data_IF_898218799421
#
_entry.id   IF_898218799421
#
_cell.length_a   1.000
_cell.length_b   1.000
_cell.length_c   1.000
_cell.angle_alpha   90.00
_cell.angle_beta   90.00
_cell.angle_gamma   90.00
#
_symmetry.space_group_name_H-M   'P 1'
#
loop_
_entity.id
_entity.type
_entity.pdbx_description
1 polymer ?
#
# COMPACT_ATOMS: atom_id res chain seq x y z
N UNK A 1 -10.93 12.70 18.71
CA UNK A 1 -9.60 11.93 18.28
C UNK A 1 -9.99 12.03 16.74
N UNK A 2 -9.22 12.04 15.62
CA UNK A 2 -9.77 12.26 14.52
C UNK A 2 -10.20 10.44 14.05
N UNK A 3 -11.34 10.23 13.59
CA UNK A 3 -11.86 8.83 12.79
C UNK A 3 -10.90 8.23 12.03
N UNK A 4 -10.51 9.71 10.78
CA UNK A 4 -9.45 9.08 9.97
C UNK A 4 -8.13 9.09 10.45
N UNK A 5 -7.38 7.52 10.20
CA UNK A 5 -6.30 7.42 9.94
C UNK A 5 -5.14 8.14 8.26
N UNK A 6 -4.01 7.62 8.34
CA UNK A 6 -3.43 7.96 6.93
C UNK A 6 -3.95 6.97 6.08
N UNK A 7 -4.72 5.60 6.04
CA UNK A 7 -5.42 4.83 5.17
C UNK A 7 -6.66 4.38 5.79
N UNK A 8 -7.34 5.48 5.58
CA UNK A 8 -9.02 5.07 5.93
C UNK A 8 -9.25 5.21 7.98
N UNK A 9 -10.35 4.12 8.10
CA UNK A 9 -11.02 4.27 9.50
C UNK A 9 -10.22 2.90 9.95
N UNK A 10 -9.86 2.66 10.92
CA UNK A 10 -9.26 0.93 11.28
C UNK A 10 -9.53 0.88 12.86
N UNK A 11 -9.95 0.08 12.97
CA UNK A 11 -9.90 -0.89 14.46
C UNK A 11 -10.42 -2.14 14.73
N UNK A 12 -10.31 -2.30 15.82
CA UNK A 12 -10.98 -4.05 16.11
C UNK A 12 -11.98 -4.16 15.43
N UNK A 13 -13.04 -5.11 14.57
CA UNK A 13 -13.68 -5.27 14.22
C UNK A 13 -14.85 -5.58 15.34
N UNK A 14 -16.21 -4.86 15.10
CA UNK A 14 -17.33 -4.97 16.36
C UNK A 14 -17.03 -4.29 17.65
N UNK A 15 -15.92 -3.95 17.49
CA UNK A 15 -15.77 -3.13 19.01
C UNK A 15 -15.40 -1.46 18.59
N UNK A 16 -14.16 -1.45 18.05
CA UNK A 16 -13.92 0.08 17.48
C UNK A 16 -14.45 0.36 16.15
N UNK A 17 -14.77 -0.54 15.28
CA UNK A 17 -15.45 -0.52 14.05
C UNK A 17 -16.66 -1.22 13.97
N UNK A 18 -17.82 -0.83 14.39
CA UNK A 18 -18.96 -1.40 14.60
C UNK A 18 -19.82 -1.03 13.20
N UNK A 19 -21.31 -1.67 12.95
CA UNK A 19 -22.06 -1.39 11.90
C UNK A 19 -22.37 -0.04 12.23
N UNK A 20 -22.95 0.08 13.19
CA UNK A 20 -23.56 2.03 13.16
C UNK A 20 -22.42 2.77 12.53
N UNK A 21 -20.72 3.00 13.02
CA UNK A 21 -19.99 3.53 12.88
C UNK A 21 -20.12 3.48 11.18
N UNK A 22 -20.12 2.17 10.74
CA UNK A 22 -19.91 1.52 9.10
C UNK A 22 -21.08 2.42 7.91
N UNK A 23 -22.08 2.32 8.90
CA UNK A 23 -23.65 2.72 8.10
C UNK A 23 -23.39 4.66 8.30
N UNK A 24 -23.05 5.06 9.76
CA UNK A 24 -23.31 6.34 9.60
C UNK A 24 -22.23 7.34 8.78
N UNK A 25 -20.49 6.71 8.77
CA UNK A 25 -19.70 7.04 7.02
C UNK A 25 -20.14 6.95 6.17
N UNK A 26 -20.75 5.66 5.97
CA UNK A 26 -21.33 5.32 4.52
C UNK A 26 -22.16 6.99 4.08
N UNK A 27 -23.01 6.96 5.36
CA UNK A 27 -24.26 7.97 4.29
C UNK A 27 -23.75 9.53 4.46
N UNK A 28 -22.65 9.70 5.56
CA UNK A 28 -21.43 11.27 5.56
C UNK A 28 -21.05 11.25 4.72
N UNK A 29 -20.35 10.43 4.01
CA UNK A 29 -19.71 10.04 2.93
C UNK A 29 -20.60 10.58 1.12
N UNK A 30 -22.02 9.97 1.19
CA UNK A 30 -22.62 9.69 0.23
C UNK A 30 -22.91 11.60 0.03
N UNK A 31 -23.28 11.65 1.23
CA UNK A 31 -23.58 13.20 1.14
C UNK A 31 -22.38 14.28 1.01
N UNK A 32 -21.09 14.15 1.48
CA UNK A 32 -20.25 14.96 1.02
C UNK A 32 -19.43 14.82 -0.16
N UNK A 33 -19.62 13.77 -0.81
CA UNK A 33 -19.00 13.20 -2.07
C UNK A 33 -19.76 13.29 -2.84
N UNK A 34 -20.95 13.52 -2.69
CA UNK A 34 -22.56 13.36 -4.07
C UNK A 34 -22.31 15.47 -4.65
N UNK A 35 -22.72 16.13 -3.46
CA UNK A 35 -22.94 17.09 -2.98
C UNK A 35 -21.48 17.75 -3.87
N UNK A 36 -20.26 17.34 -3.89
CA UNK A 36 -19.11 17.84 -4.78
C UNK A 36 -19.30 17.33 -5.82
N UNK A 37 -20.08 17.23 -6.37
CA UNK A 37 -20.04 16.35 -7.73
C UNK A 37 -21.05 17.31 -8.63
N UNK A 38 -20.29 17.78 -10.03
CA UNK A 38 -20.68 18.78 -10.66
C UNK A 38 -21.44 18.35 -11.40
N UNK A 39 -22.45 16.87 -11.57
CA UNK A 39 -23.48 16.15 -12.61
C UNK A 39 -24.53 15.67 -11.55
N UNK A 40 -25.46 16.83 -11.99
CA UNK A 40 -26.36 17.16 -10.55
C UNK A 40 -27.54 15.68 -11.34
N UNK A 41 -27.44 15.77 -12.61
CA UNK A 41 -28.98 15.03 -13.86
C UNK A 41 -28.45 13.39 -13.52
N UNK A 42 -27.81 12.82 -12.96
CA UNK A 42 -27.46 11.28 -13.26
C UNK A 42 -27.84 10.50 -11.76
N UNK A 43 -28.57 9.71 -11.26
CA UNK A 43 -28.65 8.80 -10.26
C UNK A 43 -26.69 8.15 -9.68
N UNK A 44 -26.75 8.82 -7.95
CA UNK A 44 -25.21 8.61 -8.03
C UNK A 44 -24.98 7.62 -8.01
N UNK A 45 -23.74 6.95 -8.62
CA UNK A 45 -23.61 5.38 -7.82
C UNK A 45 -21.93 4.92 -7.05
N UNK A 46 -22.10 3.79 -6.35
CA UNK A 46 -20.84 3.53 -5.86
C UNK A 46 -20.73 2.22 -5.50
N UNK A 47 -18.96 1.67 -5.98
CA UNK A 47 -18.26 0.93 -5.95
C UNK A 47 -18.18 0.21 -4.63
N UNK A 48 -18.48 -0.87 -4.04
CA UNK A 48 -18.21 -1.51 -2.48
C UNK A 48 -17.72 -2.70 -2.73
N UNK A 49 -16.44 -3.31 -2.24
CA UNK A 49 -16.09 -4.10 -2.22
C UNK A 49 -15.01 -4.68 -0.84
N UNK A 50 -14.39 -5.98 -0.33
CA UNK A 50 -14.25 -5.79 0.56
C UNK A 50 -12.83 -7.14 0.57
N UNK A 51 -11.71 -7.37 1.48
CA UNK A 51 -10.60 -8.32 1.97
C UNK A 51 -11.26 -9.84 1.62
N UNK A 52 -10.93 -10.56 2.67
CA UNK A 52 -11.27 -11.52 2.86
C UNK A 52 -11.84 -11.74 4.52
N UNK A 53 -11.48 -10.99 4.92
CA UNK A 53 -12.30 -10.84 6.53
C UNK A 53 -13.43 -11.62 6.81
N UNK A 54 -14.07 -12.26 7.28
CA UNK A 54 -15.47 -12.43 8.28
C UNK A 54 -16.41 -11.49 8.39
N UNK A 55 -15.58 -10.50 9.47
CA UNK A 55 -15.84 -9.29 9.67
C UNK A 55 -16.53 -8.25 8.66
N UNK A 56 -15.91 -8.45 7.19
CA UNK A 56 -16.10 -7.82 6.25
C UNK A 56 -18.12 -7.78 5.72
N UNK A 57 -18.55 -9.05 6.13
CA UNK A 57 -19.71 -9.61 5.45
C UNK A 57 -20.73 -8.43 6.65
N UNK A 58 -20.63 -8.47 7.30
CA UNK A 58 -21.02 -7.45 8.41
C UNK A 58 -21.36 -5.60 7.86
N UNK A 59 -19.85 -5.62 8.00
CA UNK A 59 -19.14 -4.04 7.79
C UNK A 59 -20.19 -3.67 6.09
N UNK A 60 -20.13 -4.32 4.81
CA UNK A 60 -20.39 -4.29 3.92
C UNK A 60 -21.95 -3.97 3.71
N UNK A 61 -22.41 -5.34 4.98
CA UNK A 61 -23.99 -5.02 4.38
C UNK A 61 -24.36 -3.54 5.04
N UNK A 62 -23.57 -3.22 6.38
CA UNK A 62 -23.86 -1.57 6.70
C UNK A 62 -23.52 -0.53 6.15
N UNK A 63 -22.51 -0.58 5.35
CA UNK A 63 -21.83 0.31 4.53
C UNK A 63 -22.88 0.55 3.51
N UNK A 64 -23.64 -0.86 2.87
CA UNK A 64 -24.35 -0.83 1.39
C UNK A 64 -25.56 -0.41 1.76
N UNK A 65 -26.10 -0.25 3.37
CA UNK A 65 -27.14 -0.12 3.91
C UNK A 65 -27.39 1.74 4.07
N UNK A 66 -26.13 1.80 4.40
CA UNK A 66 -25.82 3.59 4.26
C UNK A 66 -26.17 4.53 3.46
N UNK A 67 -25.15 4.04 2.08
CA UNK A 67 -25.39 4.16 0.83
C UNK A 67 -26.87 4.16 0.46
N UNK A 68 -27.16 2.96 0.24
CA UNK A 68 -28.75 2.56 -0.74
C UNK A 68 -29.81 3.86 0.14
N UNK A 69 -29.39 4.05 1.53
CA UNK A 69 -30.59 4.69 1.73
C UNK A 69 -30.18 6.13 1.79
N UNK A 70 -29.08 6.47 1.09
CA UNK A 70 -28.68 7.69 0.87
C UNK A 70 -29.03 8.30 -0.36
N UNK A 71 -29.64 6.93 -1.36
CA UNK A 71 -30.12 7.40 -2.89
C UNK A 71 -29.02 6.63 -3.95
N UNK A 72 -28.24 6.65 -3.61
CA UNK A 72 -26.63 5.94 -4.16
C UNK A 72 -27.09 4.54 -4.89
N UNK A 73 -26.67 4.03 -6.16
CA UNK A 73 -26.72 2.72 -6.57
C UNK A 73 -25.60 1.98 -6.39
N UNK A 74 -25.63 0.95 -5.26
CA UNK A 74 -23.87 0.30 -5.20
C UNK A 74 -23.95 -0.92 -5.61
N UNK A 75 -22.80 -0.71 -6.76
CA UNK A 75 -22.41 -2.17 -6.99
C UNK A 75 -21.47 -2.56 -6.28
N UNK A 76 -21.82 -3.89 -5.82
CA UNK A 76 -21.01 -4.95 -5.44
C UNK A 76 -20.10 -5.61 -5.79
N UNK A 77 -18.81 -4.99 -5.60
CA UNK A 77 -17.85 -6.41 -6.60
C UNK A 77 -17.22 -7.96 -5.21
N UNK A 78 -18.08 -7.44 -4.57
CA UNK A 78 -17.76 -8.90 -3.40
C UNK A 78 -15.81 -8.90 -3.08
N UNK A 79 -14.83 -9.71 -2.93
CA UNK A 79 -13.20 -10.04 -2.87
C UNK A 79 -12.81 -9.64 -4.03
N UNK A 80 -12.23 -8.45 -3.13
CA UNK A 80 -11.03 -7.77 -4.83
C UNK A 80 -10.37 -7.02 -3.94
N UNK A 81 -9.12 -6.54 -4.92
CA UNK A 81 -8.11 -6.29 -4.10
C UNK A 81 -8.35 -4.46 -3.73
N UNK A 82 -7.89 -3.84 -3.01
CA UNK A 82 -7.74 -2.80 -2.83
C UNK A 82 -7.86 -1.48 -4.04
N UNK A 83 -6.48 -1.95 -4.99
CA UNK A 83 -6.44 -1.38 -6.70
C UNK A 83 -7.81 -1.72 -7.39
N UNK A 84 -8.00 -2.63 -7.03
CA UNK A 84 -9.24 -2.88 -8.38
C UNK A 84 -10.13 -2.53 -7.99
N UNK A 85 -10.71 -1.51 -6.42
CA UNK A 85 -11.80 -1.27 -6.04
C UNK A 85 -11.58 0.87 -6.85
N UNK A 86 -10.72 1.02 -6.60
CA UNK A 86 -9.67 2.23 -7.17
C UNK A 86 -10.07 2.30 -8.77
N UNK A 87 -9.55 1.24 -9.32
CA UNK A 87 -9.54 0.96 -10.86
C UNK A 87 -11.14 1.22 -11.53
N UNK A 88 -11.85 0.59 -10.58
CA UNK A 88 -13.24 0.32 -11.01
C UNK A 88 -14.19 1.14 -10.81
N UNK A 89 -13.55 2.00 -9.54
CA UNK A 89 -14.37 3.84 -9.71
C UNK A 89 -14.18 4.03 -10.70
N UNK A 90 -12.88 4.59 -11.15
CA UNK A 90 -12.23 5.09 -11.99
C UNK A 90 -13.13 4.56 -13.78
N UNK A 91 -12.90 3.57 -13.89
CA UNK A 91 -13.15 3.10 -14.83
C UNK A 91 -15.39 3.33 -15.28
N UNK A 92 -15.99 2.85 -14.38
CA UNK A 92 -17.39 3.12 -14.21
C UNK A 92 -17.85 4.57 -14.30
N UNK A 93 -17.01 5.46 -13.86
CA UNK A 93 -17.21 7.11 -13.19
C UNK A 93 -18.09 7.07 -12.46
N UNK A 94 -17.88 5.94 -11.72
CA UNK A 94 -18.99 5.66 -10.19
C UNK A 94 -18.36 7.46 -8.93
N UNK A 95 -19.56 7.70 -8.56
CA UNK A 95 -19.28 9.28 -7.63
C UNK A 95 -18.01 8.72 -6.42
N UNK A 96 -18.63 7.39 -6.09
CA UNK A 96 -17.38 6.98 -4.56
C UNK A 96 -16.85 5.36 -4.68
N UNK A 97 -16.51 5.39 -4.26
CA UNK A 97 -15.57 3.90 -3.75
C UNK A 97 -15.38 3.85 -2.25
N UNK A 98 -15.93 2.38 -1.50
CA UNK A 98 -15.78 1.74 -0.52
C UNK A 98 -14.58 0.06 -0.55
N UNK A 99 -13.91 0.35 0.11
CA UNK A 99 -12.85 -0.65 0.05
C UNK A 99 -13.11 -1.26 1.58
N UNK A 100 -13.26 -2.25 2.08
CA UNK A 100 -13.67 -3.16 3.72
C UNK A 100 -12.17 -3.81 3.37
N UNK A 101 -10.91 -3.10 4.17
CA UNK A 101 -10.15 -3.84 4.62
C UNK A 101 -9.08 -3.02 6.01
N UNK A 102 -8.53 -4.10 6.68
CA UNK A 102 -7.36 -3.46 7.08
C UNK A 102 -6.00 -3.55 6.86
N UNK A 103 -5.80 -3.99 5.42
CA UNK A 103 -4.62 -4.36 4.64
C UNK A 103 -3.51 -5.54 5.51
N UNK A 104 -2.62 -5.40 6.07
CA UNK A 104 -1.76 -6.45 6.48
C UNK A 104 -1.91 -6.27 8.00
N UNK A 105 -3.00 -5.94 8.69
CA UNK A 105 -3.23 -6.35 10.09
C UNK A 105 -3.87 -7.60 10.34
N UNK A 106 -3.36 -8.11 11.43
CA UNK A 106 -3.99 -9.42 11.79
C UNK A 106 -6.02 -9.15 11.42
N UNK A 107 -6.16 -10.79 11.65
CA UNK A 107 -7.83 -10.78 11.14
C UNK A 107 -8.57 -9.90 12.15
N UNK A 108 -8.81 -10.01 13.29
CA UNK A 108 -9.22 -9.37 14.08
C UNK A 108 -9.93 -7.65 13.75
N UNK A 109 -8.97 -7.24 12.86
CA UNK A 109 -8.68 -5.73 12.72
C UNK A 109 -9.65 -5.42 11.62
N UNK A 110 -10.50 -5.00 11.30
CA UNK A 110 -11.02 -4.47 9.91
C UNK A 110 -10.68 -2.80 9.50
N UNK A 111 -10.80 -2.62 8.17
CA UNK A 111 -10.63 -1.10 7.72
C UNK A 111 -12.07 -0.56 6.98
N UNK A 112 -12.20 0.53 6.88
CA UNK A 112 -13.12 0.84 5.73
C UNK A 112 -12.48 2.31 4.96
N UNK A 113 -11.74 2.36 3.58
CA UNK A 113 -11.22 3.35 2.81
C UNK A 113 -12.18 3.72 1.77
N UNK A 114 -12.14 5.29 1.88
CA UNK A 114 -12.99 5.56 0.90
C UNK A 114 -12.32 5.84 -0.35
N UNK A 115 -12.49 5.85 -2.01
CA UNK A 115 -12.08 6.67 -2.95
C UNK A 115 -12.91 7.71 -3.53
N UNK A 116 -12.96 8.85 -3.59
CA UNK A 116 -13.29 9.75 -4.85
C UNK A 116 -13.68 9.03 -6.20
N UNK A 117 -14.77 10.07 -6.84
CA UNK A 117 -14.28 9.80 -8.52
C UNK A 117 -13.22 10.16 -8.81
N UNK A 118 -13.37 8.85 -9.97
CA UNK A 118 -11.68 8.73 -10.54
C UNK A 118 -10.92 7.97 -9.54
N UNK A 119 -11.44 7.35 -8.45
CA UNK A 119 -10.51 6.07 -7.77
C UNK A 119 -9.59 6.42 -7.39
N UNK A 120 -8.98 7.78 -7.10
CA UNK A 120 -7.95 8.38 -5.93
C UNK A 120 -8.79 8.37 -4.82
N UNK A 121 -7.61 8.43 -3.88
CA UNK A 121 -8.19 8.69 -2.02
C UNK A 121 -8.44 9.89 -1.66
N UNK A 122 -9.06 10.04 -0.47
CA UNK A 122 -9.85 11.38 -0.38
C UNK A 122 -8.77 12.44 0.18
N UNK A 123 -9.04 13.63 0.52
CA UNK A 123 -8.14 14.24 1.13
C UNK A 123 -8.46 14.75 2.60
N UNK A 124 -7.62 15.29 3.63
CA UNK A 124 -7.62 15.44 4.74
C UNK A 124 -8.92 16.34 5.35
N UNK A 125 -9.04 17.41 3.86
CA UNK A 125 -10.38 17.93 3.81
C UNK A 125 -11.74 17.48 4.12
N UNK A 126 -11.69 16.54 3.07
CA UNK A 126 -13.10 15.91 2.56
C UNK A 126 -12.85 14.82 3.88
N UNK A 127 -12.24 13.95 4.12
CA UNK A 127 -12.09 13.45 5.48
C UNK A 127 -13.03 14.41 6.75
N UNK A 128 -12.03 14.99 7.41
CA UNK A 128 -12.73 15.56 8.00
C UNK A 128 -13.90 16.70 7.64
N UNK A 129 -14.68 16.57 6.91
CA UNK A 129 -15.98 16.95 6.52
C UNK A 129 -17.22 15.64 6.14
N UNK A 130 -16.75 14.34 6.08
CA UNK A 130 -17.04 13.15 6.06
C UNK A 130 -17.58 13.07 7.96
N UNK A 131 -16.20 13.46 8.45
CA UNK A 131 -16.04 13.08 10.27
C UNK A 131 -17.54 14.45 10.63
N UNK A 132 -17.41 15.41 10.28
CA UNK A 132 -18.22 16.65 11.01
C UNK A 132 -19.81 16.60 10.49
N UNK A 133 -20.25 15.73 9.06
CA UNK A 133 -21.22 15.37 8.56
C UNK A 133 -21.74 14.30 9.66
N UNK A 134 -21.14 13.04 10.46
CA UNK A 134 -21.80 11.52 10.66
C UNK A 134 -22.42 12.26 12.24
N UNK A 135 -23.92 11.86 12.18
CA UNK A 135 -24.87 12.16 13.45
C UNK A 135 -25.82 13.33 13.02
N UNK A 136 -25.55 13.64 11.83
CA UNK A 136 -26.26 14.86 11.34
C UNK A 136 -27.79 14.28 10.84
N UNK A 137 -28.83 15.33 10.98
CA UNK A 137 -30.33 14.70 10.32
C UNK A 137 -30.23 15.40 9.23
N UNK A 138 -30.80 14.38 8.53
CA UNK A 138 -30.94 14.64 6.70
C UNK A 138 -32.00 14.17 6.27
N UNK A 139 -32.82 14.61 5.22
CA UNK A 139 -33.77 14.05 4.29
C UNK A 139 -33.75 12.94 3.27
N UNK A 140 -34.64 12.22 4.35
CA UNK A 140 -34.47 10.81 3.46
C UNK A 140 -34.79 10.33 2.22
N UNK A 141 -34.23 9.86 0.89
CA UNK A 141 -34.85 9.65 -0.55
C UNK A 141 -36.14 8.81 0.19
N UNK A 142 -37.13 8.58 -0.65
CA UNK A 142 -38.48 7.69 -0.46
C UNK A 142 -38.68 6.95 -1.85
N UNK A 143 -39.01 6.39 -2.11
CA UNK A 143 -39.97 5.43 -3.32
C UNK A 143 -38.74 5.40 -4.00
N UNK A 144 -39.22 6.01 -5.17
CA UNK A 144 -38.06 5.62 -6.59
C UNK A 144 -36.56 6.14 -7.01
N UNK A 145 -36.41 7.24 -5.03
CA UNK A 145 -35.45 7.66 -5.26
C UNK A 145 -34.68 7.12 -4.14
N UNK A 146 -34.57 5.85 -3.26
CA UNK A 146 -34.05 4.72 -2.41
C UNK A 146 -32.91 4.23 -3.78
N UNK A 147 -32.04 4.01 -3.42
CA UNK A 147 -30.61 3.54 -4.00
C UNK A 147 -31.02 2.20 -4.19
N UNK A 148 -30.28 1.48 -4.94
CA UNK A 148 -30.18 -0.29 -5.22
C UNK A 148 -29.04 -0.79 -5.13
N UNK A 149 -28.61 -1.84 -4.37
CA UNK A 149 -27.56 -2.78 -3.73
C UNK A 149 -27.78 -4.18 -5.61
N UNK A 150 -26.79 -4.03 -6.21
CA UNK A 150 -26.70 -4.88 -7.78
C UNK A 150 -25.23 -5.53 -7.28
N UNK A 151 -25.18 -6.88 -7.59
CA UNK A 151 -23.71 -7.41 -7.79
C UNK A 151 -23.25 -7.43 -8.82
N UNK A 152 -22.08 -7.19 -9.10
CA UNK A 152 -21.21 -6.74 -10.27
C UNK A 152 -20.63 -8.10 -10.62
N UNK A 153 -20.92 -8.87 -11.35
CA UNK A 153 -20.45 -10.70 -11.06
C UNK A 153 -19.52 -10.08 -12.54
N UNK A 154 -18.99 -8.88 -13.56
CA UNK A 154 -18.09 -8.30 -14.17
C UNK A 154 -16.88 -8.23 -13.65
N UNK A 155 -16.94 -7.51 -12.66
CA UNK A 155 -15.88 -6.74 -12.00
C UNK A 155 -14.49 -7.69 -11.57
N UNK A 156 -14.57 -8.27 -11.36
CA UNK A 156 -12.79 -9.32 -11.20
C UNK A 156 -12.53 -9.29 -12.95
N UNK A 157 -13.31 -9.82 -13.63
CA UNK A 157 -12.47 -10.01 -15.20
C UNK A 157 -12.16 -8.45 -15.72
N UNK A 158 -13.43 -7.26 -15.81
CA UNK A 158 -12.44 -5.90 -15.44
C UNK A 158 -11.40 -5.19 -15.02
N UNK A 159 -11.56 -6.25 -14.08
CA UNK A 159 -9.91 -5.70 -13.18
C UNK A 159 -8.85 -6.88 -13.79
N UNK A 160 -9.03 -7.78 -14.08
CA UNK A 160 -8.41 -9.26 -14.75
C UNK A 160 -7.77 -8.22 -16.25
N UNK A 161 -8.67 -7.82 -16.74
CA UNK A 161 -8.09 -7.07 -18.53
C UNK A 161 -7.52 -6.16 -17.89
N UNK A 162 -7.81 -5.26 -17.53
CA UNK A 162 -6.54 -3.90 -17.13
C UNK A 162 -5.07 -4.61 -16.55
N UNK A 163 -5.13 -5.33 -15.48
CA UNK A 163 -4.05 -5.74 -15.55
C UNK A 163 -3.23 -6.44 -16.81
N UNK A 164 -3.83 -7.39 -17.43
CA UNK A 164 -3.50 -7.63 -18.61
C UNK A 164 -2.77 -6.82 -19.93
N UNK A 165 -3.80 -5.42 -19.71
CA UNK A 165 -3.23 -4.30 -20.70
C UNK A 165 -1.99 -4.05 -20.71
N UNK A 166 -1.67 -4.14 -19.31
CA UNK A 166 -0.03 -3.01 -18.84
C UNK A 166 0.68 -4.35 -19.83
N UNK A 167 0.85 -5.49 -19.49
CA UNK A 167 1.83 -6.63 -19.94
C UNK A 167 2.29 -6.64 -21.50
N UNK A 168 3.02 -6.00 -21.83
CA UNK A 168 3.70 -5.78 -22.95
C UNK A 168 4.57 -6.94 -23.51
N UNK A 169 5.71 -7.61 -22.75
CA UNK A 169 5.71 -8.89 -22.50
C UNK A 169 5.33 -10.14 -21.71
N UNK A 170 4.96 -11.08 -22.71
CA UNK A 170 4.31 -12.27 -21.75
C UNK A 170 5.83 -12.91 -20.93
N UNK A 171 5.25 -13.73 -20.08
CA UNK A 171 5.92 -14.44 -18.86
C UNK A 171 5.88 -15.55 -19.31
N UNK A 172 6.17 -16.32 -20.39
CA UNK A 172 6.72 -17.56 -20.45
C UNK A 172 7.96 -17.90 -20.67
N UNK A 173 8.16 -18.87 -20.03
CA UNK A 173 9.33 -19.96 -19.29
C UNK A 173 9.48 -19.15 -18.01
N UNK A 174 8.99 -18.49 -17.04
CA UNK A 174 8.96 -18.23 -15.75
C UNK A 174 7.98 -19.20 -15.21
N UNK A 175 8.16 -19.75 -13.39
CA UNK A 175 7.96 -20.56 -13.05
C UNK A 175 7.80 -19.57 -11.66
N UNK A 176 6.65 -19.33 -10.84
CA UNK A 176 6.38 -18.38 -10.30
C UNK A 176 5.75 -19.13 -8.68
N UNK A 177 6.19 -18.79 -7.73
CA UNK A 177 5.54 -19.08 -6.48
C UNK A 177 4.45 -17.42 -6.36
N UNK A 178 3.52 -17.80 -5.89
CA UNK A 178 2.46 -16.26 -5.57
C UNK A 178 2.40 -16.67 -4.01
N UNK A 179 2.25 -15.99 -2.83
CA UNK A 179 1.18 -15.93 -1.69
C UNK A 179 0.66 -14.68 -1.63
N UNK A 180 -0.56 -15.48 -1.22
CA UNK A 180 -1.95 -14.58 -1.32
C UNK A 180 -2.51 -13.90 -0.42
N UNK A 181 -1.41 -14.50 1.24
CA UNK A 181 -1.89 -13.72 2.30
C UNK A 181 -3.24 -14.26 2.44
N UNK A 182 -3.67 -15.00 2.04
CA UNK A 182 -5.57 -15.53 2.40
C UNK A 182 -5.85 -14.09 2.18
N UNK A 183 -5.61 -13.44 1.34
CA UNK A 183 -6.55 -11.91 1.41
C UNK A 183 -7.25 -11.69 -0.47
N UNK A 184 -6.89 -10.70 -0.44
CA UNK A 184 -7.89 -10.15 -1.57
C UNK A 184 -7.77 -10.74 -2.76
N UNK A 185 -6.16 -10.99 -2.78
CA UNK A 185 -5.69 -11.49 -3.97
C UNK A 185 -5.66 -13.10 -4.88
N UNK A 186 -6.30 -13.22 -3.20
CA UNK A 186 -5.99 -15.60 -3.84
C UNK A 186 -6.79 -15.67 -5.04
N UNK A 187 -7.40 -15.60 -5.71
CA UNK A 187 -7.82 -15.58 -7.05
C UNK A 187 -7.43 -14.93 -8.23
N UNK A 188 -7.30 -13.60 -7.86
CA UNK A 188 -7.19 -12.81 -8.84
C UNK A 188 -5.57 -12.50 -9.56
N UNK A 189 -4.65 -12.64 -8.43
CA UNK A 189 -3.25 -13.02 -8.65
C UNK A 189 -2.85 -13.83 -8.93
N UNK A 190 -3.03 -15.24 -8.94
CA UNK A 190 -3.03 -16.18 -9.97
C UNK A 190 -3.27 -16.31 -11.00
N UNK A 191 -4.60 -16.29 -11.43
CA UNK A 191 -5.14 -15.87 -12.53
C UNK A 191 -4.47 -14.70 -13.56
N UNK A 192 -4.00 -13.94 -12.94
CA UNK A 192 -3.46 -12.61 -13.71
C UNK A 192 -2.01 -13.30 -14.20
N UNK A 193 -1.68 -13.93 -13.49
CA UNK A 193 0.05 -14.16 -13.69
C UNK A 193 -0.11 -15.58 -14.64
N UNK A 194 -0.83 -16.34 -14.82
CA UNK A 194 -1.45 -17.23 -15.60
C UNK A 194 -1.54 -16.92 -17.06
N UNK A 195 -2.75 -15.81 -17.13
CA UNK A 195 -2.83 -15.70 -18.23
C UNK A 195 -1.71 -14.85 -18.71
N UNK A 196 -0.74 -13.92 -17.67
CA UNK A 196 0.57 -13.29 -18.12
C UNK A 196 1.26 -14.37 -18.84
N UNK A 197 1.39 -15.60 -18.83
CA UNK A 197 2.32 -16.55 -19.51
C UNK A 197 2.63 -17.85 -18.46
N UNK A 198 3.18 -17.10 -17.55
CA UNK A 198 3.59 -18.14 -16.10
C UNK A 198 3.00 -19.10 -15.62
N UNK A 199 3.90 -20.33 -15.36
CA UNK A 199 3.79 -21.69 -14.82
C UNK A 199 3.64 -20.91 -13.15
N UNK A 200 2.05 -20.86 -12.32
CA UNK A 200 1.86 -20.38 -10.99
C UNK A 200 1.30 -21.57 -10.11
N UNK A 201 2.49 -21.31 -8.62
CA UNK A 201 2.20 -22.55 -7.83
C UNK A 201 1.63 -21.04 -6.79
N UNK A 202 0.35 -21.56 -6.21
CA UNK A 202 -0.01 -20.28 -5.44
C UNK A 202 -0.17 -21.06 -4.09
N UNK A 203 0.28 -20.58 -2.78
CA UNK A 203 -0.35 -20.62 -1.38
C UNK A 203 -0.80 -19.62 -1.12
N UNK A 204 -1.12 -20.05 0.38
CA UNK A 204 -2.27 -18.93 0.69
C UNK A 204 -3.08 -18.27 0.09
N UNK A 205 -3.79 -19.39 -0.50
CA UNK A 205 -5.05 -18.44 -1.63
C UNK A 205 -6.79 -19.29 -1.37
N UNK A 206 -6.86 -20.31 -0.53
CA UNK A 206 -7.69 -20.54 0.47
C UNK A 206 -8.59 -19.65 1.66
N UNK A 207 -8.86 -18.36 1.39
CA UNK A 207 -9.68 -17.58 2.70
C UNK A 207 -10.87 -18.51 3.09
N UNK A 208 -10.49 -18.35 4.14
CA UNK A 208 -11.89 -19.20 5.12
C UNK A 208 -12.48 -17.98 6.05
N UNK A 209 -11.77 -16.63 5.88
CA UNK A 209 -12.47 -15.62 6.68
C UNK A 209 -11.78 -15.63 8.00
N UNK A 210 -10.97 -16.27 8.37
CA UNK A 210 -10.63 -16.42 9.64
C UNK A 210 -8.85 -16.22 9.68
N UNK A 211 -8.14 -17.04 8.31
CA UNK A 211 -6.91 -17.09 7.89
C UNK A 211 -6.05 -16.02 6.99
N UNK A 212 -6.65 -14.70 7.23
CA UNK A 212 -6.01 -13.62 6.18
C UNK A 212 -4.24 -13.47 6.66
N UNK A 213 -3.47 -12.79 6.57
CA UNK A 213 -2.23 -12.33 6.96
C UNK A 213 -1.80 -13.78 8.39
N UNK A 214 -2.07 -14.53 8.37
CA UNK A 214 -2.17 -15.42 9.68
C UNK A 214 -0.52 -16.40 9.04
N UNK A 215 0.76 -15.91 9.27
CA UNK A 215 1.44 -16.07 9.10
C UNK A 215 2.56 -16.35 8.08
N UNK A 216 1.98 -15.60 6.71
CA UNK A 216 1.96 -15.21 5.18
C UNK A 216 2.04 -14.17 4.61
N UNK A 217 2.02 -13.94 3.41
CA UNK A 217 1.84 -12.68 2.52
C UNK A 217 2.98 -11.40 3.12
N UNK A 218 3.00 -10.36 2.52
CA UNK A 218 4.43 -9.35 2.51
C UNK A 218 4.96 -9.32 3.57
N UNK A 219 4.62 -9.66 5.19
CA UNK A 219 4.29 -9.50 6.66
C UNK A 219 5.29 -10.51 7.06
N UNK A 220 5.59 -11.80 6.39
CA UNK A 220 6.12 -12.85 6.94
C UNK A 220 6.26 -14.22 4.93
N UNK A 221 7.33 -13.10 5.39
CA UNK A 221 8.29 -14.06 3.93
C UNK A 221 8.71 -15.57 3.69
N UNK A 222 8.74 -16.00 5.27
CA UNK A 222 9.74 -17.06 5.26
C UNK A 222 9.12 -18.62 5.00
N UNK A 223 7.75 -18.56 4.79
CA UNK A 223 7.16 -19.64 3.95
C UNK A 223 7.08 -19.72 2.63
N UNK A 224 7.29 -18.08 2.38
CA UNK A 224 6.94 -18.07 0.39
C UNK A 224 8.89 -18.82 -0.04
N UNK A 225 9.58 -18.03 0.62
CA UNK A 225 11.13 -18.35 0.79
C UNK A 225 11.30 -19.81 0.38
N UNK A 226 10.53 -20.79 1.46
CA UNK A 226 10.87 -21.95 1.72
C UNK A 226 9.87 -22.74 0.64
N UNK A 227 8.96 -22.12 -0.07
CA UNK A 227 7.93 -22.91 -1.29
C UNK A 227 8.95 -22.64 -2.23
N UNK A 228 9.54 -21.34 -2.29
CA UNK A 228 10.25 -20.71 -4.09
C UNK A 228 11.50 -21.96 -4.48
N UNK A 229 12.24 -22.32 -3.16
CA UNK A 229 13.47 -23.32 -2.70
C UNK A 229 13.00 -24.34 -3.18
N UNK A 230 11.85 -25.08 -2.64
CA UNK A 230 11.41 -26.39 -3.01
C UNK A 230 10.94 -26.56 -4.24
N UNK A 231 9.90 -25.67 -4.54
CA UNK A 231 9.29 -25.80 -6.40
C UNK A 231 10.26 -25.25 -6.68
N UNK A 232 11.59 -25.27 -6.93
CA UNK A 232 12.58 -24.03 -7.94
C UNK A 232 12.14 -23.23 -8.89
N UNK A 233 11.26 -22.61 -8.07
CA UNK A 233 10.89 -21.29 -8.94
C UNK A 233 11.90 -20.38 -9.06
N UNK A 234 11.85 -19.66 -10.18
CA UNK A 234 12.42 -18.66 -11.06
C UNK A 234 12.47 -16.90 -9.57
N UNK A 235 10.96 -17.23 -9.02
CA UNK A 235 10.67 -15.94 -8.31
C UNK A 235 9.61 -16.21 -7.24
N UNK A 236 9.48 -15.39 -6.59
CA UNK A 236 8.43 -15.64 -5.80
C UNK A 236 7.67 -14.16 -5.52
N UNK A 237 6.37 -14.26 -5.42
CA UNK A 237 5.71 -13.17 -4.87
C UNK A 237 4.91 -13.30 -4.25
N UNK A 238 5.29 -11.76 -2.86
CA UNK A 238 3.94 -11.94 -2.22
C UNK A 238 3.35 -10.63 -1.77
N UNK A 239 1.77 -10.92 -1.81
CA UNK A 239 0.84 -9.65 -1.20
C UNK A 239 0.65 -9.67 0.29
N UNK A 240 0.04 -8.43 0.58
CA UNK A 240 -0.75 -8.51 1.78
C UNK A 240 -2.34 -8.55 1.19
N UNK A 241 -2.83 -8.42 2.55
CA UNK A 241 -4.49 -8.62 2.88
C UNK A 241 -5.05 -8.07 1.66
N UNK A 242 -5.06 -7.15 1.36
CA UNK A 242 -6.06 -6.25 0.23
C UNK A 242 -5.21 -5.44 -1.57
N UNK A 243 -3.72 -6.83 -1.42
CA UNK A 243 -3.01 -6.72 -2.07
C UNK A 243 -2.49 -5.15 -2.73
N UNK A 244 -2.51 -4.17 -2.10
CA UNK A 244 -1.89 -2.91 -2.46
C UNK A 244 -0.09 -3.00 -2.00
N UNK A 245 0.51 -3.63 -2.00
CA UNK A 245 2.35 -4.19 -1.93
C UNK A 245 2.30 -5.34 -2.78
N UNK A 246 3.44 -5.22 -2.77
CA UNK A 246 4.26 -6.37 -3.38
C UNK A 246 5.67 -6.18 -3.01
N UNK A 247 6.42 -7.75 -2.40
CA UNK A 247 7.50 -7.79 -2.25
C UNK A 247 7.52 -9.25 -3.26
N UNK A 248 9.18 -9.53 -3.27
CA UNK A 248 9.29 -10.55 -3.81
C UNK A 248 10.39 -11.48 -3.24
N UNK A 249 10.52 -12.99 -3.64
CA UNK A 249 12.07 -13.85 -3.40
C UNK A 249 12.64 -14.09 -4.59
N UNK A 250 13.89 -14.37 -4.87
CA UNK A 250 14.73 -15.02 -5.77
C UNK A 250 14.66 -16.03 -5.96
N UNK A 251 15.65 -16.55 -6.85
CA UNK A 251 15.58 -18.34 -7.16
C UNK A 251 16.50 -18.46 -5.99
N UNK A 252 17.33 -17.78 -5.23
CA UNK A 252 17.81 -18.64 -4.10
C UNK A 252 17.80 -18.05 -2.55
N UNK A 253 16.39 -17.30 -2.70
CA UNK A 253 16.09 -17.15 -0.97
C UNK A 253 16.08 -16.18 -0.69
N UNK A 254 16.50 -15.06 -1.36
CA UNK A 254 16.77 -13.95 -1.23
C UNK A 254 15.57 -12.79 -1.00
N UNK A 255 15.31 -11.81 -0.17
CA UNK A 255 14.39 -10.76 0.16
C UNK A 255 14.41 -9.47 -1.06
N UNK A 256 13.69 -9.64 -1.83
CA UNK A 256 13.31 -8.27 -2.85
C UNK A 256 12.50 -7.56 -2.12
N UNK A 257 12.80 -6.21 -1.26
CA UNK A 257 11.84 -5.27 -1.10
C UNK A 257 11.47 -4.37 -2.02
N UNK A 258 10.53 -3.11 -0.98
CA UNK A 258 10.22 -2.19 -2.11
C UNK A 258 11.27 -1.44 -2.36
N UNK A 259 12.10 -1.02 -2.15
CA UNK A 259 12.95 -0.37 -2.73
C UNK A 259 13.89 -0.96 -3.74
N UNK A 260 14.14 -2.00 -4.11
CA UNK A 260 14.85 -3.37 -4.75
C UNK A 260 13.74 -3.22 -6.42
N UNK A 261 12.70 -3.08 -5.68
CA UNK A 261 11.61 -3.22 -6.75
C UNK A 261 11.52 -2.28 -7.54
N UNK A 262 11.28 -1.28 -6.53
CA UNK A 262 11.40 0.81 -7.03
C UNK A 262 12.33 0.90 -8.02
N UNK A 263 13.75 0.11 -7.65
CA UNK A 263 15.41 0.45 -8.39
C UNK A 263 15.53 -0.10 -9.61
N UNK A 264 14.59 -1.63 -9.77
CA UNK A 264 14.66 -2.24 -10.86
C UNK A 264 13.81 -1.71 -12.06
N UNK A 265 12.47 -1.31 -11.23
CA UNK A 265 11.14 -0.41 -12.28
C UNK A 265 11.94 0.95 -12.93
N UNK A 266 12.38 1.72 -11.82
CA UNK A 266 13.06 3.14 -12.43
C UNK A 266 13.89 2.83 -13.79
N UNK A 267 15.12 1.93 -13.31
CA UNK A 267 15.84 1.73 -14.60
C UNK A 267 15.52 1.07 -15.94
N UNK A 268 14.70 0.14 -15.52
CA UNK A 268 13.66 -0.32 -16.81
C UNK A 268 12.95 0.87 -17.37
N UNK A 269 11.92 1.70 -16.63
CA UNK A 269 11.58 3.17 -16.96
C UNK A 269 11.77 4.26 -17.93
N UNK A 270 13.23 4.14 -17.07
CA UNK A 270 14.25 4.78 -17.79
C UNK A 270 15.07 4.54 -18.66
N UNK A 271 15.34 3.30 -19.21
CA UNK A 271 15.47 2.57 -20.37
C UNK A 271 14.84 2.70 -21.53
N UNK A 272 13.55 2.60 -21.18
CA UNK A 272 12.39 2.44 -22.18
C UNK A 272 11.46 3.76 -22.41
N UNK A 273 12.74 5.35 -21.76
CA UNK A 273 12.25 6.08 -21.98
C UNK A 273 10.72 6.91 -21.24
N UNK A 274 9.98 5.84 -20.24
CA UNK A 274 9.08 6.06 -19.15
C UNK A 274 8.76 7.01 -18.38
N UNK A 275 10.53 7.21 -17.85
CA UNK A 275 10.24 7.46 -16.22
C UNK A 275 10.27 9.07 -16.88
N UNK A 276 8.97 9.43 -16.12
CA UNK A 276 8.82 11.08 -15.97
C UNK A 276 9.75 11.63 -15.57
N UNK A 277 10.69 12.81 -15.53
CA UNK A 277 11.39 13.83 -15.45
C UNK A 277 12.61 13.25 -14.90
N UNK A 278 12.93 11.89 -14.80
CA UNK A 278 14.26 11.12 -14.85
C UNK A 278 14.31 10.69 -13.41
N UNK A 279 12.95 10.91 -12.72
CA UNK A 279 12.68 10.93 -11.06
C UNK A 279 12.21 9.87 -11.05
N UNK A 280 12.26 9.48 -9.92
CA UNK A 280 11.60 8.12 -8.83
C UNK A 280 11.38 8.95 -7.59
N UNK A 281 9.99 8.95 -6.90
CA UNK A 281 9.50 9.13 -5.35
C UNK A 281 9.67 8.17 -4.34
N UNK A 282 10.43 8.03 -3.37
CA UNK A 282 10.64 7.42 -1.82
C UNK A 282 9.66 8.07 -1.12
N UNK A 283 10.26 7.81 0.12
CA UNK A 283 9.91 8.21 1.32
C UNK A 283 11.00 8.66 2.31
N UNK A 284 11.00 9.10 3.30
CA UNK A 284 12.45 9.30 4.00
C UNK A 284 12.81 7.70 4.51
N UNK A 285 12.14 6.78 4.50
CA UNK A 285 12.36 5.47 5.43
C UNK A 285 13.09 4.53 3.73
N UNK A 286 13.27 4.91 2.58
CA UNK A 286 14.06 4.28 1.50
C UNK A 286 14.90 4.15 1.79
N UNK A 287 15.84 2.81 1.84
CA UNK A 287 16.99 2.41 2.24
C UNK A 287 17.95 3.38 1.51
N UNK A 288 19.38 3.99 2.45
CA UNK A 288 20.18 4.29 1.77
C UNK A 288 21.10 3.74 0.58
N UNK A 289 21.08 2.58 0.31
CA UNK A 289 21.17 1.76 -0.98
C UNK A 289 20.30 1.67 -2.07
N UNK A 290 19.02 2.43 -1.99
CA UNK A 290 18.10 2.67 -2.61
C UNK A 290 18.86 4.66 -3.75
N UNK A 291 18.89 5.01 -2.59
CA UNK A 291 19.70 6.36 -3.16
C UNK A 291 21.06 6.45 -3.71
N UNK A 292 21.71 5.53 -3.59
CA UNK A 292 23.04 5.22 -4.10
C UNK A 292 23.04 4.55 -5.56
N UNK A 293 21.94 3.43 -5.83
CA UNK A 293 21.34 2.73 -6.83
C UNK A 293 20.79 3.81 -7.94
N UNK A 294 19.78 4.66 -7.40
CA UNK A 294 19.60 6.10 -8.24
C UNK A 294 20.79 6.78 -8.77
N UNK A 295 21.41 6.89 -7.87
CA UNK A 295 22.66 8.26 -8.23
C UNK A 295 23.64 7.40 -9.53
N UNK A 296 23.91 6.34 -8.97
CA UNK A 296 24.74 5.66 -9.92
C UNK A 296 23.76 5.34 -11.51
N UNK A 297 22.17 5.07 -11.12
CA UNK A 297 21.89 4.80 -12.56
C UNK A 297 21.84 6.02 -12.99
N UNK A 298 21.85 6.98 -12.47
CA UNK A 298 21.42 9.15 -12.85
C UNK A 298 20.20 9.49 -12.54
N UNK A 299 19.27 8.90 -11.87
CA UNK A 299 18.25 8.85 -11.37
C UNK A 299 18.06 9.95 -10.62
N UNK A 300 16.92 11.05 -10.36
CA UNK A 300 16.92 11.97 -9.65
C UNK A 300 16.04 11.01 -8.45
N UNK A 301 16.41 11.45 -7.11
CA UNK A 301 15.01 10.84 -6.23
C UNK A 301 14.80 11.51 -4.97
N UNK A 302 13.25 12.19 -4.99
CA UNK A 302 12.60 13.08 -4.12
C UNK A 302 11.58 11.90 -3.30
N UNK A 303 12.12 12.90 -2.03
CA UNK A 303 11.79 11.85 -0.70
C UNK A 303 10.44 12.55 0.20
N UNK A 304 9.31 11.70 0.46
CA UNK A 304 8.42 12.05 1.08
C UNK A 304 8.29 12.25 2.33
N UNK A 305 7.54 12.38 3.72
CA UNK A 305 6.66 12.24 4.57
C UNK A 305 6.54 10.39 4.23
N UNK A 306 6.73 9.35 5.40
CA UNK A 306 6.40 8.12 5.44
C UNK A 306 4.28 8.24 4.85
N UNK A 307 3.91 7.32 3.93
CA UNK A 307 2.57 7.62 3.47
C UNK A 307 2.39 8.05 1.97
N UNK A 308 1.62 6.75 1.56
CA UNK A 308 1.63 6.43 -0.02
C UNK A 308 1.10 7.83 -0.58
N UNK A 309 0.04 8.25 -0.07
CA UNK A 309 -0.88 9.79 -0.22
C UNK A 309 0.25 10.99 -0.34
N UNK A 310 1.09 11.31 0.26
CA UNK A 310 2.46 11.86 0.05
C UNK A 310 3.36 11.28 -0.88
N UNK A 311 3.53 10.64 -1.11
CA UNK A 311 4.39 9.84 -2.95
C UNK A 311 3.29 10.07 -3.88
N UNK A 312 2.14 9.76 -3.67
CA UNK A 312 0.89 10.31 -4.81
C UNK A 312 0.52 11.65 -5.16
N UNK A 313 0.78 12.42 -4.15
CA UNK A 313 0.32 13.76 -4.16
C UNK A 313 1.74 14.58 -4.97
N UNK A 314 2.67 13.99 -4.45
CA UNK A 314 3.98 14.47 -4.95
C UNK A 314 4.37 13.85 -6.15
N UNK A 315 3.94 12.96 -6.61
CA UNK A 315 3.60 12.44 -7.86
C UNK A 315 3.02 12.89 -8.67
N UNK A 316 1.77 13.64 -8.67
CA UNK A 316 0.63 13.95 -9.25
C UNK A 316 0.87 15.69 -9.12
N UNK A 317 1.33 16.21 -8.18
CA UNK A 317 2.49 17.76 -8.52
C UNK A 317 3.36 17.83 -9.31
N UNK A 318 4.09 17.11 -9.73
CA UNK A 318 5.30 17.08 -10.61
C UNK A 318 5.32 16.31 -12.06
N UNK A 319 4.11 15.97 -12.10
CA UNK A 319 4.19 14.90 -13.36
C UNK A 319 4.87 13.76 -13.47
N UNK A 320 5.75 13.14 -12.09
CA UNK A 320 6.39 11.98 -11.89
C UNK A 320 5.45 10.23 -11.90
N UNK A 321 6.11 9.71 -12.91
CA UNK A 321 5.26 8.12 -13.30
C UNK A 321 5.14 6.93 -12.44
N UNK A 322 6.58 7.13 -11.40
CA UNK A 322 6.90 6.03 -10.68
C UNK A 322 6.70 6.81 -8.85
N UNK A 323 6.51 6.11 -8.06
CA UNK A 323 6.99 6.48 -7.07
C UNK A 323 6.27 5.05 -6.04
N UNK A 324 6.73 5.12 -4.75
CA UNK A 324 6.43 4.16 -3.57
C UNK A 324 7.87 4.03 -2.38
N UNK A 325 6.79 2.96 -1.88
CA UNK A 325 7.84 2.58 -0.30
C UNK A 325 8.58 1.41 -0.24
N UNK A 326 9.16 1.40 1.04
CA UNK A 326 10.05 0.11 0.84
C UNK A 326 9.26 -1.24 1.35
N UNK A 327 7.91 -0.65 2.14
CA UNK A 327 6.59 -1.77 2.26
C UNK A 327 6.39 -2.69 1.22
N UNK A 328 6.93 -2.21 -0.20
CA UNK A 328 6.03 -2.79 -1.18
C UNK A 328 5.09 -2.08 -2.03
N UNK A 329 4.47 -0.82 -1.24
CA UNK A 329 3.78 0.10 -2.08
C UNK A 329 4.07 0.96 -3.30
N UNK A 330 3.87 0.31 -4.45
CA UNK A 330 4.48 1.10 -6.10
C UNK A 330 3.31 1.45 -6.54
N UNK A 331 3.66 2.74 -7.18
CA UNK A 331 2.34 3.58 -7.34
C UNK A 331 3.28 3.66 -9.19
N UNK A 332 2.62 3.25 -10.00
CA UNK A 332 2.59 3.30 -11.28
C UNK A 332 1.79 4.53 -12.11
N UNK A 333 1.94 5.66 -12.05
CA UNK A 333 0.69 6.88 -12.76
C UNK A 333 0.46 6.79 -13.58
N UNK A 334 0.67 5.98 -14.51
CA UNK A 334 0.10 5.73 -16.33
C UNK A 334 -1.07 4.54 -15.80
N UNK A 335 -0.92 3.85 -15.29
CA UNK A 335 -1.50 2.41 -15.11
C UNK A 335 -2.35 2.54 -13.80
N UNK A 336 -2.18 3.11 -12.72
CA UNK A 336 -3.08 3.19 -11.64
C UNK A 336 -2.85 4.42 -10.55
N UNK A 337 -4.07 4.67 -10.07
CA UNK A 337 -4.04 5.61 -9.28
C UNK A 337 -3.98 5.57 -7.69
N UNK A 338 -3.23 4.61 -7.33
CA UNK A 338 -2.96 4.26 -6.17
C UNK A 338 -1.62 2.90 -6.66
N UNK A 339 -1.09 2.50 -5.19
CA UNK A 339 -0.26 0.98 -5.28
C UNK A 339 -1.11 0.00 -5.62
N UNK A 340 -0.76 -0.92 -6.56
CA UNK A 340 -0.89 -1.99 -7.08
C UNK A 340 -0.05 -3.15 -7.13
N UNK A 341 -0.40 -3.96 -5.93
CA UNK A 341 0.44 -4.80 -5.73
C UNK A 341 0.90 -5.98 -7.29
N UNK A 342 -0.30 -6.33 -7.23
CA UNK A 342 -0.56 -7.38 -8.45
C UNK A 342 0.26 -7.11 -10.03
N UNK A 343 -0.38 -5.56 -10.21
CA UNK A 343 0.63 -4.49 -11.39
C UNK A 343 1.66 -4.33 -10.99
N UNK A 344 2.20 -4.41 -10.22
CA UNK A 344 3.58 -4.34 -9.43
C UNK A 344 4.52 -5.52 -9.84
N UNK A 345 3.95 -6.64 -9.52
CA UNK A 345 4.65 -8.00 -9.40
C UNK A 345 4.63 -8.11 -11.34
N UNK A 346 3.59 -7.70 -12.22
CA UNK A 346 3.75 -8.12 -13.51
C UNK A 346 4.48 -6.91 -14.29
N UNK A 347 5.01 -6.09 -13.98
CA UNK A 347 5.97 -5.02 -14.33
C UNK A 347 7.38 -5.80 -14.12
N UNK A 348 7.87 -6.24 -12.92
CA UNK A 348 8.66 -6.84 -12.18
C UNK A 348 9.26 -7.65 -13.30
N UNK A 349 8.08 -9.06 -13.31
CA UNK A 349 8.19 -9.95 -13.84
C UNK A 349 8.67 -9.78 -15.06
N UNK A 350 7.75 -8.93 -15.91
CA UNK A 350 8.61 -8.26 -17.53
C UNK A 350 9.98 -7.70 -17.06
N UNK A 351 10.37 -7.40 -16.63
CA UNK A 351 11.67 -7.01 -16.45
C UNK A 351 12.75 -8.20 -16.61
N UNK A 352 11.91 -9.17 -15.75
CA UNK A 352 13.24 -10.47 -15.65
C UNK A 352 13.02 -10.87 -16.93
N UNK A 353 12.16 -11.06 -17.68
CA UNK A 353 12.13 -11.60 -19.24
C UNK A 353 12.29 -11.24 -19.99
N UNK A 354 12.20 -9.87 -20.26
CA UNK A 354 12.80 -8.65 -21.09
C UNK A 354 14.06 -8.46 -21.02
N UNK A 355 15.42 -8.99 -20.21
CA UNK A 355 16.65 -8.83 -19.58
C UNK A 355 17.18 -10.23 -19.97
N UNK A 356 16.46 -10.97 -19.94
CA UNK A 356 16.88 -12.55 -19.86
C UNK A 356 17.70 -12.62 -18.83
N UNK A 357 17.85 -11.62 -17.66
CA UNK A 357 18.64 -11.94 -16.42
C UNK A 357 17.66 -12.51 -15.38
N UNK A 358 18.18 -12.84 -14.36
CA UNK A 358 17.35 -13.45 -13.18
C UNK A 358 17.30 -12.39 -12.21
N UNK A 359 16.23 -12.52 -11.11
CA UNK A 359 15.22 -11.53 -10.27
C UNK A 359 16.74 -11.38 -9.36
N UNK A 360 17.91 -12.36 -8.88
CA UNK A 360 18.92 -12.13 -8.30
C UNK A 360 19.98 -11.36 -9.24
N UNK A 361 20.34 -10.91 -10.15
CA UNK A 361 21.40 -10.11 -10.68
C UNK A 361 20.74 -8.89 -11.37
N UNK A 362 19.58 -8.66 -11.06
CA UNK A 362 19.03 -7.63 -11.44
C UNK A 362 18.84 -6.78 -10.17
N UNK A 363 18.50 -7.59 -9.00
CA UNK A 363 18.41 -7.02 -7.20
C UNK A 363 19.79 -6.42 -6.72
N UNK A 364 20.90 -7.33 -7.67
CA UNK A 364 22.44 -6.72 -7.36
C UNK A 364 22.39 -5.38 -7.45
N UNK A 365 21.97 -4.71 -8.53
CA UNK A 365 22.38 -3.68 -8.56
C UNK A 365 21.81 -2.47 -7.17
N UNK A 366 21.07 -2.89 -6.34
CA UNK A 366 21.10 -2.32 -5.28
C UNK A 366 21.54 -2.64 -4.11
N UNK A 367 22.48 -2.36 -3.27
CA UNK A 367 23.33 -2.90 -1.85
C UNK A 367 22.33 -2.42 -1.18
N UNK A 368 21.92 -3.03 -0.37
CA UNK A 368 21.22 -2.91 1.05
C UNK A 368 21.59 -2.70 2.07
N UNK A 369 21.85 -1.74 2.73
CA UNK A 369 22.36 -1.13 4.21
C UNK A 369 21.46 -1.99 5.12
N UNK A 370 22.30 -1.98 5.99
CA UNK A 370 21.63 -2.87 7.34
C UNK A 370 20.98 -1.46 7.86
N UNK A 371 19.99 -2.29 8.42
CA UNK A 371 18.70 -1.13 9.16
C UNK A 371 18.30 -1.28 10.65
N UNK A 372 18.63 -0.53 11.19
CA UNK A 372 18.29 -0.97 13.12
C UNK A 372 17.28 0.13 13.14
N UNK A 373 16.17 0.04 13.61
CA UNK A 373 15.31 0.36 14.59
C UNK A 373 15.00 0.37 15.77
N UNK A 374 15.59 1.35 16.71
CA UNK A 374 14.53 1.42 18.14
C UNK A 374 13.60 2.28 18.20
N UNK A 375 12.78 1.82 18.74
CA UNK A 375 11.70 2.65 19.33
C UNK A 375 11.72 3.43 21.32
N UNK A 376 11.78 4.22 21.39
CA UNK A 376 12.53 4.95 22.54
C UNK A 376 11.10 5.26 23.10
N UNK A 377 10.28 4.15 24.15
CA UNK A 377 9.14 4.47 24.82
C UNK A 377 9.31 5.88 26.12
N UNK A 378 7.99 6.05 26.13
CA UNK A 378 7.60 7.13 27.24
C UNK A 378 8.68 8.21 27.34
N UNK A 379 8.58 8.87 26.53
CA UNK A 379 9.42 10.12 25.76
C UNK A 379 8.70 11.58 25.83
N UNK A 380 9.07 12.79 26.02
CA UNK A 380 8.27 13.86 25.73
C UNK A 380 8.82 14.17 24.32
N UNK A 381 7.94 13.51 23.02
CA UNK A 381 8.39 13.54 22.06
C UNK A 381 8.32 15.14 21.45
N UNK A 382 8.00 15.82 21.95
CA UNK A 382 7.77 16.95 21.22
C UNK A 382 8.49 17.76 21.87
N UNK A 383 9.45 17.38 22.11
CA UNK A 383 10.86 18.34 22.80
C UNK A 383 12.02 17.93 22.02
N UNK A 384 11.76 16.62 21.09
CA UNK A 384 12.70 16.32 20.29
C UNK A 384 13.58 17.04 19.11
N UNK A 385 12.89 18.52 18.67
CA UNK A 385 13.42 18.93 17.67
C UNK A 385 14.28 20.44 18.47
N UNK A 386 13.80 20.91 19.98
CA UNK A 386 14.49 21.76 20.48
C UNK A 386 15.43 20.99 21.13
N UNK A 387 15.99 19.80 21.20
CA UNK A 387 16.94 19.26 21.91
C UNK A 387 18.27 19.50 21.22
N UNK A 388 19.08 20.45 21.53
CA UNK A 388 20.75 20.66 21.13
C UNK A 388 21.68 19.56 21.63
N UNK A 389 21.19 18.79 22.74
CA UNK A 389 21.99 18.30 22.64
C UNK A 389 22.03 16.60 21.89
N UNK A 390 20.45 16.01 21.63
CA UNK A 390 20.40 14.87 20.57
C UNK A 390 20.59 15.47 18.98
N UNK A 391 20.72 16.93 19.11
CA UNK A 391 20.76 17.11 17.11
C UNK A 391 22.68 17.16 17.34
N UNK A 392 23.26 17.46 18.50
CA UNK A 392 24.57 17.22 18.37
C UNK A 392 24.98 16.03 18.27
N UNK A 393 24.59 14.78 19.26
CA UNK A 393 24.50 13.31 18.96
C UNK A 393 24.13 13.09 17.55
N UNK A 394 23.42 13.42 17.26
CA UNK A 394 22.78 13.28 15.70
C UNK A 394 23.95 13.25 14.56
N UNK A 395 24.28 14.53 14.89
CA UNK A 395 25.45 15.14 13.81
C UNK A 395 27.06 14.20 14.06
N UNK A 396 27.31 14.12 15.21
CA UNK A 396 28.17 13.49 15.41
C UNK A 396 28.00 11.75 14.81
N UNK A 397 26.81 11.27 15.39
CA UNK A 397 26.69 10.16 14.28
C UNK A 397 26.57 9.66 13.01
N UNK A 398 26.25 10.87 12.53
CA UNK A 398 26.19 10.85 10.93
C UNK A 398 27.99 11.08 10.63
N UNK A 399 28.50 12.09 11.22
CA UNK A 399 30.12 12.09 10.87
C UNK A 399 30.71 10.91 10.92
N UNK A 400 30.36 9.98 11.77
CA UNK A 400 30.83 8.71 11.98
C UNK A 400 30.51 7.76 11.25
N UNK A 401 29.47 7.59 10.20
CA UNK A 401 28.98 6.76 9.24
C UNK A 401 29.48 7.33 8.18
N UNK A 402 29.49 8.91 8.00
CA UNK A 402 29.84 9.30 6.41
C UNK A 402 28.91 9.15 5.23
N UNK A 403 29.51 8.76 4.26
CA UNK A 403 28.75 8.15 3.08
C UNK A 403 28.28 6.71 3.27
N UNK A 404 28.70 6.13 4.47
CA UNK A 404 28.47 4.68 4.21
C UNK A 404 27.28 4.32 5.67
N UNK A 405 26.37 5.40 5.68
CA UNK A 405 24.80 5.48 6.73
C UNK A 405 24.56 6.69 6.73
N UNK A 406 23.40 6.29 7.34
CA UNK A 406 22.34 7.94 7.83
C UNK A 406 21.98 7.35 9.28
N UNK A 407 21.52 8.62 9.99
CA UNK A 407 20.28 8.54 10.61
C UNK A 407 19.24 8.96 10.64
N UNK A 408 18.26 8.80 11.23
CA UNK A 408 16.68 9.02 11.25
C UNK A 408 16.11 9.28 12.66
N UNK A 409 15.85 10.15 12.87
CA UNK A 409 15.38 10.26 14.29
C UNK A 409 13.22 10.98 13.88
N UNK A 410 12.91 10.31 14.22
CA UNK A 410 11.30 10.79 13.90
C UNK A 410 10.48 10.27 15.44
N UNK A 411 9.58 11.67 15.60
CA UNK A 411 8.41 11.68 16.54
C UNK A 411 7.48 10.53 16.16
N UNK A 412 6.79 9.94 16.95
CA UNK A 412 5.80 9.31 16.52
C UNK A 412 4.43 10.02 16.30
N UNK A 413 3.68 9.54 15.39
CA UNK A 413 2.27 10.18 15.05
C UNK A 413 1.53 10.33 16.50
N UNK A 414 1.35 8.63 16.97
CA UNK A 414 0.04 8.31 17.36
C UNK A 414 0.71 7.85 18.92
N UNK A 415 1.66 7.39 19.58
CA UNK A 415 2.68 6.94 20.15
C UNK A 415 3.23 8.17 21.00
N UNK A 416 3.32 7.88 22.28
CA UNK A 416 4.73 8.81 23.19
C UNK A 416 6.06 8.08 23.01
N UNK A 417 6.58 8.46 21.77
CA UNK A 417 8.14 7.17 21.37
C UNK A 417 8.57 8.59 20.61
N UNK A 418 10.42 8.50 20.72
CA UNK A 418 10.58 8.85 19.41
C UNK A 418 11.43 7.71 18.61
N UNK A 419 11.34 7.57 17.19
CA UNK A 419 12.01 5.85 16.60
C UNK A 419 13.58 6.64 16.01
N UNK A 420 14.34 5.92 16.65
CA UNK A 420 15.99 6.47 16.42
C UNK A 420 15.95 5.28 15.12
N UNK A 421 16.31 5.55 13.96
CA UNK A 421 16.61 4.55 13.00
C UNK A 421 18.27 4.93 12.22
N UNK A 422 18.77 3.88 11.94
CA UNK A 422 20.47 4.11 11.85
C UNK A 422 20.17 2.85 10.94
N UNK A 423 20.90 3.16 9.49
CA UNK A 423 21.46 2.59 8.51
C UNK A 423 22.96 2.60 8.69
N UNK A 424 24.16 1.67 8.46
CA UNK A 424 25.63 1.58 8.84
C UNK A 424 25.95 0.42 7.29
N UNK A 425 27.37 0.75 7.55
CA UNK A 425 27.74 -0.59 6.67
C UNK A 425 27.95 -1.99 7.15
N UNK A 426 27.47 -2.26 8.24
CA UNK A 426 27.41 -3.36 8.96
C UNK A 426 26.17 -3.54 10.03
N UNK A 427 25.52 -4.49 10.34
CA UNK A 427 24.68 -4.55 11.33
C UNK A 427 25.46 -4.16 12.75
N UNK A 428 26.16 -4.48 13.20
CA UNK A 428 27.49 -4.11 14.24
C UNK A 428 27.50 -2.74 14.40
N UNK A 429 27.67 -1.65 13.78
CA UNK A 429 28.00 -0.42 13.40
C UNK A 429 26.45 0.21 13.61
N UNK A 430 25.27 -0.32 12.96
CA UNK A 430 24.17 0.52 13.04
C UNK A 430 23.40 -0.08 14.50
N UNK A 431 23.89 -1.22 14.70
CA UNK A 431 23.06 -1.27 16.31
C UNK A 431 24.15 -0.60 17.61
N UNK A 432 25.14 -0.47 17.42
CA UNK A 432 26.11 0.45 17.95
C UNK A 432 25.56 1.68 18.22
N UNK A 433 25.60 2.38 16.94
CA UNK A 433 25.28 3.52 16.81
C UNK A 433 23.47 4.20 17.49
N UNK A 434 22.59 3.22 16.90
CA UNK A 434 21.13 3.51 17.08
C UNK A 434 21.26 3.33 18.61
N UNK A 435 21.73 2.70 19.58
CA UNK A 435 21.56 2.21 20.62
C UNK A 435 22.55 3.50 21.67
N UNK A 436 23.94 4.31 20.95
CA UNK A 436 24.33 5.20 21.51
C UNK A 436 22.82 6.55 21.60
N UNK A 437 22.57 6.54 20.37
CA UNK A 437 21.42 7.37 20.02
C UNK A 437 20.08 7.10 20.49
N UNK A 438 19.45 5.78 21.21
CA UNK A 438 18.79 5.78 21.98
C UNK A 438 18.73 6.03 23.41
N UNK A 439 19.97 5.92 23.90
CA UNK A 439 20.09 6.08 24.95
C UNK A 439 20.25 7.86 25.40
N UNK A 440 20.49 8.40 24.21
CA UNK A 440 20.94 9.94 24.57
C UNK A 440 19.34 10.56 24.31
N UNK A 441 18.48 10.00 23.50
CA UNK A 441 17.45 10.58 23.79
C UNK A 441 16.37 9.47 25.14
N UNK A 442 16.70 8.71 25.41
CA UNK A 442 15.75 8.54 26.76
C UNK A 442 16.47 9.11 28.43
N UNK A 443 17.65 9.62 27.81
CA UNK A 443 18.01 11.06 29.28
C UNK A 443 17.65 12.04 28.76
N UNK A 444 17.12 12.20 27.09
CA UNK A 444 17.40 14.10 27.49
C UNK A 444 15.58 14.15 27.32
N UNK A 445 14.79 13.10 27.03
CA UNK A 445 13.30 13.16 26.53
C UNK A 445 12.53 12.24 27.72
N UNK A 446 13.20 11.91 28.62
CA UNK A 446 12.79 10.28 29.87
C UNK A 446 11.79 11.22 30.81
#
# INVERSE_FOLDING_TARGET
MALFGTDGIRGLANRDLTAELALDVSVAAAHVLVESSSNKDHRPTAIVGQDSRASGEFLEAAVVAGLTSAGINVYRVGVLPTPAIAHLVAESKADLGVMISASHNPMPDNGIKLFARGGGKLDDAIEARIEARMGEDWDRPTGKNVGRAINDENATERYLKHLLSSVETPLKGLKIVVDCANGASSFVAPEAYRRAGAEVVAIFNQPDGWNINDDCGSTHLHQLRAAVLKEGADVGIAHDGDADRCLAIDAVGNEIDGDHILTLLARGFKARGKLKGNTVVGTVMSNLGFMHAMKDAGIDVVTTPVGDRYVLENMIAHDYSLGGEQSGHVIMRELANTGDGILTALQLLQEVVRTGKTLQELAATMVRFPQVLINVKDVKKEKLADSAVIAAAVKAAEARLADSGRVLLRASGTEALVRVMVEAASDSLAQEVARELADVVKSELG
#
